data_IF_851777042181
#
_entry.id   IF_851777042181
#
_cell.length_a   1.000
_cell.length_b   1.000
_cell.length_c   1.000
_cell.angle_alpha   90.00
_cell.angle_beta   90.00
_cell.angle_gamma   90.00
#
_symmetry.space_group_name_H-M   'P 1'
#
loop_
_entity.id
_entity.type
_entity.pdbx_description
1 polymer ?
#
# COMPACT_ATOMS: atom_id res chain seq x y z
N UNK A 1 6.76 -11.43 3.90
CA UNK A 1 7.06 -9.71 3.38
C UNK A 1 7.41 -9.75 5.03
N UNK A 2 6.56 -10.45 6.52
CA UNK A 2 7.38 -10.30 7.87
C UNK A 2 8.73 -9.95 7.77
N UNK A 3 10.01 -10.81 6.91
CA UNK A 3 10.87 -10.79 7.17
C UNK A 3 11.40 -9.52 6.48
N UNK A 4 10.86 -8.96 4.95
CA UNK A 4 10.98 -7.89 5.00
C UNK A 4 10.76 -6.37 5.39
N UNK A 5 10.18 -6.35 6.50
CA UNK A 5 9.80 -5.44 7.50
C UNK A 5 10.45 -5.72 8.80
N UNK A 6 10.95 -6.64 9.11
CA UNK A 6 11.81 -6.92 10.17
C UNK A 6 13.51 -6.61 10.05
N UNK A 7 14.15 -7.50 8.70
CA UNK A 7 14.75 -6.35 8.12
C UNK A 7 15.14 -5.14 8.15
N UNK A 8 14.08 -4.38 7.35
CA UNK A 8 14.20 -2.93 6.97
C UNK A 8 13.85 -2.49 8.35
N UNK A 9 13.61 -2.86 9.33
CA UNK A 9 13.15 -2.06 10.70
C UNK A 9 15.01 -2.37 11.75
N UNK A 10 15.15 -3.59 11.58
CA UNK A 10 16.57 -3.75 11.75
C UNK A 10 17.66 -2.53 11.39
N UNK A 11 17.47 -2.18 9.64
CA UNK A 11 18.65 -1.33 9.28
C UNK A 11 18.38 -0.04 9.11
N UNK A 12 16.60 0.49 9.74
CA UNK A 12 16.69 1.74 9.98
C UNK A 12 17.13 1.70 11.84
N UNK A 13 17.16 1.12 12.27
CA UNK A 13 17.89 0.87 13.63
C UNK A 13 19.68 0.80 13.78
N UNK A 14 20.12 0.76 12.46
CA UNK A 14 21.54 0.04 12.75
C UNK A 14 22.42 0.46 11.40
N UNK A 15 21.62 0.85 10.00
CA UNK A 15 22.33 1.32 9.21
C UNK A 15 21.42 1.91 8.37
N UNK A 16 20.71 3.28 8.94
CA UNK A 16 19.61 3.80 7.92
C UNK A 16 20.19 4.20 6.63
N UNK A 17 21.49 4.69 6.20
CA UNK A 17 21.87 5.03 4.85
C UNK A 17 21.92 4.16 3.80
N UNK A 18 21.44 2.96 4.04
CA UNK A 18 21.59 1.43 3.37
C UNK A 18 19.89 1.79 2.73
N UNK A 19 19.11 2.53 2.78
CA UNK A 19 17.61 2.48 2.74
C UNK A 19 17.78 4.10 1.65
N UNK A 20 18.62 3.63 0.41
CA UNK A 20 18.25 4.52 -0.54
C UNK A 20 16.66 5.34 -1.40
N UNK A 21 16.17 6.53 -0.85
CA UNK A 21 15.15 6.97 -2.01
C UNK A 21 14.19 5.91 -2.42
N UNK A 22 15.11 5.38 -3.53
CA UNK A 22 14.57 4.52 -4.29
C UNK A 22 14.53 3.06 -3.93
N UNK A 23 15.47 2.54 -3.29
CA UNK A 23 14.62 1.49 -2.55
C UNK A 23 14.11 1.40 -1.86
N UNK A 24 13.10 2.53 -1.23
CA UNK A 24 12.46 2.31 -0.21
C UNK A 24 11.03 3.15 -0.65
N UNK A 25 11.15 3.76 -2.13
CA UNK A 25 9.59 3.91 -3.28
C UNK A 25 9.79 2.29 -3.40
N UNK A 26 11.06 1.83 -4.46
CA UNK A 26 10.07 0.36 -4.68
C UNK A 26 9.30 -0.17 -3.75
N UNK A 27 10.45 -0.19 -2.63
CA UNK A 27 9.77 -1.57 -1.34
C UNK A 27 8.11 -0.75 -1.03
N UNK A 28 7.85 0.42 -0.89
CA UNK A 28 6.44 0.97 -0.51
C UNK A 28 5.40 0.84 -1.55
N UNK A 29 5.60 1.20 -3.23
CA UNK A 29 5.01 0.77 -4.07
C UNK A 29 4.68 -0.46 -4.44
N UNK A 30 5.41 -1.55 -4.18
CA UNK A 30 5.18 -3.04 -4.24
C UNK A 30 4.45 -3.42 -3.05
N UNK A 31 4.59 -2.97 -1.88
CA UNK A 31 3.68 -3.26 -1.03
C UNK A 31 1.91 -2.76 -0.71
N UNK A 32 2.19 -1.63 -1.38
CA UNK A 32 0.81 -0.88 -1.99
C UNK A 32 0.21 -1.46 -3.39
N UNK A 33 1.10 -2.26 -3.77
CA UNK A 33 0.60 -2.92 -5.17
C UNK A 33 -0.55 -4.23 -4.71
N UNK A 34 0.69 -5.10 -3.88
CA UNK A 34 0.14 -6.38 -3.56
C UNK A 34 -0.31 -5.90 -2.30
N UNK A 35 -1.11 -4.99 -1.23
CA UNK A 35 -2.60 -4.47 -1.16
C UNK A 35 -3.32 -4.65 -1.77
N UNK A 36 -3.27 -4.31 -3.16
CA UNK A 36 -4.41 -4.10 -4.00
C UNK A 36 -4.71 -5.27 -4.71
N UNK A 37 -4.24 -6.79 -4.46
CA UNK A 37 -4.08 -7.91 -5.16
C UNK A 37 -5.44 -8.89 -4.59
N UNK A 38 -5.92 -9.53 -5.31
CA UNK A 38 -6.99 -10.25 -4.65
C UNK A 38 -6.94 -11.00 -3.64
N UNK A 39 -5.58 -11.48 -3.82
CA UNK A 39 -5.88 -12.81 -2.90
C UNK A 39 -5.44 -12.52 -1.47
N UNK A 40 -6.25 -12.49 -0.46
CA UNK A 40 -6.74 -11.92 0.50
C UNK A 40 -6.10 -12.00 1.67
N UNK A 41 -5.14 -13.04 1.39
CA UNK A 41 -3.96 -13.55 2.30
C UNK A 41 -2.80 -12.65 2.15
N UNK A 42 -2.54 -11.96 0.67
CA UNK A 42 -1.09 -11.20 0.56
C UNK A 42 -1.62 -10.13 0.51
N UNK A 43 -2.88 -9.36 0.33
CA UNK A 43 -3.27 -8.03 0.86
C UNK A 43 -3.01 -8.02 1.97
N UNK A 44 -3.75 -8.77 2.96
CA UNK A 44 -4.05 -8.62 4.45
C UNK A 44 -2.31 -8.35 5.42
N UNK A 45 -1.45 -9.11 4.47
CA UNK A 45 -0.33 -9.39 5.27
C UNK A 45 0.73 -7.78 4.22
N UNK A 46 0.50 -7.46 3.10
CA UNK A 46 1.11 -6.70 2.66
C UNK A 46 0.79 -5.21 2.96
N UNK A 47 -0.60 -4.87 3.15
CA UNK A 47 -1.14 -3.97 3.43
C UNK A 47 -1.20 -3.68 5.59
N UNK A 48 -0.76 -4.33 6.26
CA UNK A 48 -0.55 -4.70 7.41
C UNK A 48 1.19 -4.03 7.29
N UNK A 49 1.59 -5.20 6.27
CA UNK A 49 3.70 -4.45 6.55
C UNK A 49 3.28 -3.67 6.12
N UNK A 50 2.84 -2.49 5.19
CA UNK A 50 3.02 -1.44 4.47
C UNK A 50 2.87 0.17 5.69
N UNK A 51 1.63 -0.43 6.61
CA UNK A 51 0.79 0.63 7.52
C UNK A 51 2.07 0.68 8.75
N UNK A 52 2.43 -0.89 9.25
CA UNK A 52 3.88 -0.78 9.94
C UNK A 52 4.91 -0.36 9.58
N UNK A 53 5.53 -0.18 8.23
CA UNK A 53 6.41 0.39 8.28
C UNK A 53 6.53 2.03 8.30
N UNK A 54 4.78 2.54 7.88
CA UNK A 54 4.98 3.81 7.82
C UNK A 54 4.48 4.51 8.68
N UNK A 55 4.15 3.72 10.03
CA UNK A 55 3.50 4.26 11.71
C UNK A 55 5.19 3.79 12.16
N UNK A 56 6.10 3.36 11.94
CA UNK A 56 7.62 3.60 12.35
C UNK A 56 8.22 4.63 12.75
N UNK A 57 7.98 4.61 14.33
CA UNK A 57 8.42 6.12 14.77
C UNK A 57 9.57 6.42 15.66
N UNK A 58 10.35 5.42 15.68
CA UNK A 58 11.59 5.07 16.76
C UNK A 58 12.19 3.98 16.27
N UNK A 59 13.00 4.28 15.47
CA UNK A 59 13.17 4.87 14.24
C UNK A 59 12.58 5.06 12.62
N UNK A 60 12.02 5.95 12.66
CA UNK A 60 11.69 6.07 11.72
C UNK A 60 11.98 5.50 10.08
N UNK A 61 11.00 4.86 9.38
CA UNK A 61 11.87 4.56 7.98
C UNK A 61 11.79 5.96 7.18
N UNK A 62 13.31 6.02 6.78
CA UNK A 62 13.59 7.21 6.05
C UNK A 62 13.09 7.11 4.85
N UNK A 63 12.88 8.45 4.25
CA UNK A 63 12.51 8.46 2.43
C UNK A 63 11.14 7.58 2.25
N UNK A 64 10.59 7.60 3.18
CA UNK A 64 8.62 6.99 2.50
C UNK A 64 8.26 8.31 1.71
N UNK A 65 7.72 8.03 0.21
CA UNK A 65 7.41 8.73 -0.34
C UNK A 65 5.81 9.14 -0.35
N UNK A 66 5.38 10.88 0.01
CA UNK A 66 3.87 10.91 0.64
C UNK A 66 3.83 10.37 1.85
N UNK A 67 4.84 10.45 2.81
CA UNK A 67 4.45 10.25 4.69
C UNK A 67 3.39 11.02 4.94
N UNK A 68 2.82 12.35 4.50
CA UNK A 68 2.16 13.39 5.19
C UNK A 68 0.58 12.64 4.79
N UNK A 69 0.61 12.31 3.50
CA UNK A 69 -0.52 12.24 3.32
C UNK A 69 -1.19 10.43 2.96
N UNK A 70 0.10 9.68 3.09
CA UNK A 70 0.14 8.24 3.66
C UNK A 70 -0.73 8.46 5.08
N UNK A 71 -0.38 8.72 5.96
CA UNK A 71 -0.37 9.22 7.30
C UNK A 71 -1.89 10.03 7.41
N UNK A 72 -2.32 10.33 6.86
CA UNK A 72 -3.82 11.23 6.33
C UNK A 72 -4.97 9.75 6.02
N UNK A 73 -4.22 8.58 4.81
CA UNK A 73 -4.92 8.06 4.36
C UNK A 73 -4.92 6.64 5.53
N UNK A 74 -3.94 6.59 6.52
CA UNK A 74 -3.79 5.24 7.19
C UNK A 74 -3.35 6.21 8.82
N UNK A 75 -4.41 6.87 9.45
CA UNK A 75 -3.90 7.11 10.52
C UNK A 75 -3.42 6.26 12.11
N UNK A 76 -2.68 6.17 12.55
CA UNK A 76 -2.27 5.63 13.37
C UNK A 76 -3.46 5.31 14.54
N UNK A 77 -4.59 5.86 14.72
CA UNK A 77 -5.55 5.63 15.50
C UNK A 77 -6.52 5.12 14.50
N UNK A 78 -6.59 3.64 14.52
CA UNK A 78 -7.55 2.85 14.06
C UNK A 78 -6.73 1.89 12.20
N UNK A 79 -5.32 2.20 12.54
CA UNK A 79 -4.92 1.57 11.57
C UNK A 79 -4.48 0.27 11.58
N UNK A 80 -4.67 -0.19 12.71
CA UNK A 80 -4.43 -1.72 14.03
C UNK A 80 -5.74 -2.25 14.05
N UNK A 81 -6.97 -1.64 13.80
CA UNK A 81 -8.50 -1.88 13.63
C UNK A 81 -8.94 -1.95 12.31
N UNK A 82 -8.23 -1.80 10.92
CA UNK A 82 -8.51 -1.80 9.84
C UNK A 82 -8.05 -3.59 9.24
N UNK A 83 -9.38 -4.34 9.03
CA UNK A 83 -9.56 -5.21 8.58
C UNK A 83 -9.37 -5.58 7.49
N UNK A 84 -7.81 -6.08 7.00
CA UNK A 84 -7.52 -6.28 5.87
C UNK A 84 -7.95 -7.20 4.98
N UNK A 85 -8.20 -8.06 5.56
CA UNK A 85 -8.95 -9.58 5.33
C UNK A 85 -10.62 -9.65 4.26
N UNK A 86 -11.18 -8.04 5.33
CA UNK A 86 -12.41 -7.73 4.40
C UNK A 86 -12.36 -6.66 3.30
N UNK A 87 -12.50 -6.94 2.09
CA UNK A 87 -12.37 -6.02 0.66
C UNK A 87 -13.06 -4.89 1.20
N UNK A 88 -14.06 -4.58 1.70
CA UNK A 88 -15.50 -3.99 1.91
C UNK A 88 -14.65 -2.52 2.92
N UNK A 89 -13.45 -2.62 3.71
CA UNK A 89 -13.03 -2.12 4.67
C UNK A 89 -11.48 -1.92 4.05
N UNK A 90 -10.52 -2.72 3.50
CA UNK A 90 -9.20 -2.29 3.12
C UNK A 90 -9.29 -1.54 1.42
N UNK A 91 -10.01 -1.65 0.69
CA UNK A 91 -10.49 -1.24 -0.71
C UNK A 91 -10.24 0.42 -0.73
N UNK A 92 -11.32 0.88 0.42
CA UNK A 92 -11.67 2.59 0.19
C UNK A 92 -10.57 3.28 0.70
N UNK A 93 -9.30 2.42 1.49
CA UNK A 93 -8.48 3.26 1.71
C UNK A 93 -7.14 2.85 0.66
N UNK A 94 -7.08 1.87 0.13
CA UNK A 94 -5.92 1.56 -0.92
C UNK A 94 -6.60 2.22 -2.45
N UNK A 95 -7.77 2.61 -2.80
CA UNK A 95 -8.13 3.41 -4.03
C UNK A 95 -7.32 4.90 -3.67
N UNK A 96 -7.68 5.07 -2.24
CA UNK A 96 -6.83 6.72 -2.04
C UNK A 96 -5.41 6.95 -2.26
N UNK A 97 -4.59 5.39 -2.44
CA UNK A 97 -3.29 5.64 -3.27
C UNK A 97 -3.08 6.34 -4.48
N UNK A 98 -4.06 6.09 -5.69
CA UNK A 98 -4.51 6.34 -6.54
C UNK A 98 -4.12 7.89 -6.45
N UNK A 99 -4.09 8.52 -5.93
CA UNK A 99 -4.16 9.82 -6.17
C UNK A 99 -2.73 10.66 -5.48
N UNK A 100 -1.77 9.80 -5.50
CA UNK A 100 -0.07 10.17 -5.20
C UNK A 100 0.39 9.03 -6.09
N UNK A 101 1.46 10.24 -7.15
CA UNK A 101 1.71 9.92 -8.07
C UNK A 101 2.85 8.83 -8.32
N UNK A 102 3.13 8.08 -7.01
CA UNK A 102 4.50 7.32 -6.99
C UNK A 102 3.69 5.60 -6.43
N UNK A 103 2.22 6.30 -6.17
CA UNK A 103 2.22 5.21 -5.79
C UNK A 103 0.60 4.33 -7.01
N UNK A 104 0.63 5.79 -7.78
CA UNK A 104 -0.47 5.63 -8.71
C UNK A 104 -0.32 4.04 -9.30
N UNK A 105 0.07 4.22 -10.32
CA UNK A 105 0.87 2.67 -11.10
C UNK A 105 0.77 1.66 -10.20
N UNK A 106 1.33 1.42 -9.59
CA UNK A 106 1.57 -0.06 -9.15
C UNK A 106 0.20 -0.47 -8.00
N UNK A 107 -0.27 0.48 -7.64
CA UNK A 107 -1.67 0.37 -6.63
C UNK A 107 -3.40 -0.07 -7.88
N UNK A 108 -2.71 0.72 -9.22
CA UNK A 108 -3.85 0.38 -10.44
C UNK A 108 -3.52 -0.53 -10.93
N UNK A 109 -1.99 -1.83 -10.90
CA UNK A 109 -1.44 -2.37 -11.46
C UNK A 109 -1.98 -3.87 -10.38
N UNK A 110 -1.99 -3.72 -9.04
CA UNK A 110 -2.37 -4.86 -8.34
C UNK A 110 -3.91 -4.81 -8.34
N UNK A 111 -5.08 -3.38 -8.87
CA UNK A 111 -6.34 -3.31 -8.99
C UNK A 111 -6.68 -3.97 -10.06
N UNK A 112 -5.85 -4.06 -11.66
CA UNK A 112 -6.68 -4.47 -12.49
C UNK A 112 -5.90 -6.09 -12.55
N UNK A 113 -4.92 -6.87 -11.61
CA UNK A 113 -4.60 -8.19 -11.74
C UNK A 113 -5.72 -8.70 -10.67
N UNK A 114 -6.80 -8.12 -9.34
CA UNK A 114 -7.38 -8.64 -9.30
C UNK A 114 -8.97 -8.57 -9.97
N UNK A 115 -8.91 -7.90 -10.82
CA UNK A 115 -10.62 -8.12 -11.72
C UNK A 115 -10.22 -9.19 -12.84
N UNK A 116 -8.99 -10.05 -12.69
CA UNK A 116 -8.92 -10.97 -13.69
C UNK A 116 -9.72 -12.14 -13.14
N UNK A 117 -11.16 -12.00 -12.11
CA UNK A 117 -11.44 -13.53 -11.87
C UNK A 117 -12.35 -12.81 -11.08
N UNK A 118 -13.28 -12.16 -10.89
CA UNK A 118 -14.70 -11.25 -9.80
C UNK A 118 -15.59 -11.17 -11.33
N UNK A 119 -16.86 -11.21 -10.61
CA UNK A 119 -18.17 -10.99 -11.54
C UNK A 119 -18.15 -9.54 -12.27
N UNK A 120 -19.39 -9.37 -13.13
CA UNK A 120 -19.34 -8.11 -13.74
C UNK A 120 -19.58 -6.59 -12.79
N UNK A 121 -19.81 -6.40 -12.09
CA UNK A 121 -20.18 -5.42 -10.68
C UNK A 121 -19.13 -5.10 -10.52
N UNK A 122 -17.96 -5.07 -10.45
CA UNK A 122 -16.41 -4.88 -10.10
C UNK A 122 -15.73 -4.37 -11.19
N UNK A 123 -15.88 -4.36 -12.54
CA UNK A 123 -15.89 -3.70 -13.62
C UNK A 123 -15.94 -3.06 -13.92
N UNK A 124 -17.31 -2.46 -13.65
CA UNK A 124 -18.25 -1.22 -13.99
C UNK A 124 -17.44 0.06 -13.26
N UNK A 125 -16.76 -0.64 -11.58
CA UNK A 125 -15.90 0.40 -10.66
C UNK A 125 -14.64 0.67 -11.47
N UNK A 126 -14.37 -0.24 -12.02
CA UNK A 126 -12.53 -0.66 -12.23
C UNK A 126 -12.90 0.64 -13.86
N UNK A 127 -13.82 0.14 -14.90
CA UNK A 127 -14.12 0.92 -16.26
C UNK A 127 -14.22 2.53 -15.91
N UNK A 128 -15.09 2.97 -14.59
CA UNK A 128 -14.99 4.10 -14.11
C UNK A 128 -14.01 5.04 -13.72
N UNK A 129 -13.14 3.97 -12.75
CA UNK A 129 -12.06 4.88 -12.46
C UNK A 129 -10.86 5.11 -13.68
N UNK A 130 -10.85 4.16 -14.92
CA UNK A 130 -9.83 4.24 -15.78
C UNK A 130 -10.44 5.55 -16.97
N UNK A 131 -11.98 5.71 -17.14
CA UNK A 131 -12.30 6.32 -17.67
C UNK A 131 -12.11 7.64 -17.07
N UNK A 132 -12.49 7.93 -15.69
CA UNK A 132 -11.74 9.25 -15.44
C UNK A 132 -10.31 9.70 -15.05
N UNK A 133 -9.27 9.29 -15.71
CA UNK A 133 -8.26 9.55 -16.09
C UNK A 133 -7.99 9.99 -17.50
N UNK A 134 -8.84 9.75 -18.47
CA UNK A 134 -8.88 10.11 -19.63
C UNK A 134 -9.19 11.59 -19.64
N UNK A 135 -10.01 11.43 -19.31
CA UNK A 135 -10.70 12.84 -19.09
C UNK A 135 -10.04 14.47 -18.15
#
# INVERSE_FOLDING_TARGET
MTSLMEVTLCVVGTAPQLLSPDLVNGMMCSLAQQSAEKIDRYRAHAGSVFVRLLHSNNPAVPHIPHREELLAIFPTEGAESLNWNAPSQAFPHITQLLRLPQYQYHTLLGLTVSVGGLTESTVRVSLCLLLLQLL
#
